data_IF_490960005992
#
_entry.id   IF_490960005992
#
_cell.length_a   1.000
_cell.length_b   1.000
_cell.length_c   1.000
_cell.angle_alpha   90.00
_cell.angle_beta   90.00
_cell.angle_gamma   90.00
#
_symmetry.space_group_name_H-M   'P 1'
#
loop_
_entity.id
_entity.type
_entity.pdbx_description
1 polymer ?
#
# COMPACT_ATOMS: atom_id res chain seq x y z
N UNK A 1 -2.33 -8.43 -2.45
CA UNK A 1 -2.66 -8.72 -3.94
C UNK A 1 -1.57 -9.75 -4.60
N UNK A 2 -2.44 -10.48 -5.71
CA UNK A 2 -1.46 -11.57 -6.27
C UNK A 2 -0.29 -11.15 -6.73
N UNK A 3 0.54 -11.89 -7.08
CA UNK A 3 2.21 -11.52 -7.44
C UNK A 3 1.64 -11.21 -9.04
N UNK A 4 2.94 -10.51 -9.59
CA UNK A 4 2.91 -9.90 -11.10
C UNK A 4 2.19 -10.08 -12.21
N UNK A 5 2.61 -11.77 -12.27
CA UNK A 5 2.43 -13.14 -13.57
C UNK A 5 1.00 -13.41 -13.54
N UNK A 6 0.72 -13.69 -12.05
CA UNK A 6 -1.35 -13.48 -11.40
C UNK A 6 -1.67 -12.46 -11.93
N UNK A 7 -1.58 -11.08 -11.49
CA UNK A 7 -1.81 -10.11 -12.06
C UNK A 7 -2.35 -9.81 -12.81
N UNK A 8 -0.89 -9.99 -13.73
CA UNK A 8 -1.02 -9.48 -15.54
C UNK A 8 -2.53 -10.70 -16.41
N UNK A 9 -2.43 -12.03 -15.92
CA UNK A 9 -3.29 -13.04 -15.77
C UNK A 9 -4.69 -12.62 -16.04
N UNK A 10 -5.25 -11.82 -15.26
CA UNK A 10 -6.44 -11.28 -14.62
C UNK A 10 -6.98 -10.23 -16.44
N UNK A 11 -8.28 -10.18 -16.66
CA UNK A 11 -8.82 -9.08 -16.94
C UNK A 11 -8.79 -8.51 -16.22
N UNK A 12 -9.14 -7.08 -16.98
CA UNK A 12 -9.85 -5.76 -16.33
C UNK A 12 -10.67 -5.79 -15.42
N UNK A 13 -12.12 -6.44 -15.62
CA UNK A 13 -13.39 -6.56 -14.80
C UNK A 13 -12.52 -7.14 -13.57
N UNK A 14 -11.80 -7.90 -13.13
CA UNK A 14 -11.37 -8.80 -12.34
C UNK A 14 -10.65 -7.93 -11.41
N UNK A 15 -9.85 -7.33 -12.38
CA UNK A 15 -9.02 -6.56 -11.36
C UNK A 15 -9.45 -5.43 -10.60
N UNK A 16 -10.52 -4.77 -11.56
CA UNK A 16 -11.50 -3.64 -10.88
C UNK A 16 -11.79 -4.08 -9.40
N UNK A 17 -12.65 -5.33 -9.69
CA UNK A 17 -13.28 -6.31 -8.29
C UNK A 17 -12.50 -6.24 -7.55
N UNK A 18 -11.15 -7.35 -7.69
CA UNK A 18 -10.16 -7.48 -6.77
C UNK A 18 -10.06 -6.17 -5.62
N UNK A 19 -9.86 -4.78 -6.43
CA UNK A 19 -9.11 -3.21 -5.55
C UNK A 19 -10.28 -3.61 -4.64
N UNK A 20 -11.67 -3.36 -5.71
CA UNK A 20 -13.44 -2.73 -4.77
C UNK A 20 -13.33 -3.67 -3.93
N UNK A 21 -13.27 -5.20 -3.93
CA UNK A 21 -13.24 -5.84 -3.05
C UNK A 21 -12.97 -5.78 -1.52
N UNK A 22 -10.93 -5.40 -1.69
CA UNK A 22 -10.78 -5.21 -0.49
C UNK A 22 -11.08 -3.44 -0.11
N UNK A 23 -11.32 -2.49 -1.02
CA UNK A 23 -11.85 -0.95 -0.20
C UNK A 23 -13.45 -1.82 0.72
N UNK A 24 -14.15 -2.52 0.19
CA UNK A 24 -15.45 -2.86 0.66
C UNK A 24 -15.43 -3.67 2.32
N UNK A 25 -14.34 -4.22 2.17
CA UNK A 25 -13.98 -5.23 3.07
C UNK A 25 -13.48 -4.12 4.32
N UNK A 26 -12.64 -3.00 4.08
CA UNK A 26 -12.66 -2.15 5.01
C UNK A 26 -13.42 -1.10 5.41
N UNK A 27 -14.67 -1.01 4.64
CA UNK A 27 -15.74 0.28 4.72
C UNK A 27 -15.29 1.29 4.57
N UNK A 28 -14.35 1.50 3.27
CA UNK A 28 -13.65 2.84 3.04
C UNK A 28 -14.77 3.63 2.87
N UNK A 29 -15.22 4.98 2.71
CA UNK A 29 -15.99 5.78 2.37
C UNK A 29 -15.41 6.99 1.17
N UNK A 30 -15.75 6.15 -0.04
CA UNK A 30 -15.37 6.69 -1.17
C UNK A 30 -15.83 7.49 -1.97
N UNK A 31 -15.75 8.49 -2.21
CA UNK A 31 -16.57 9.66 -3.15
C UNK A 31 -16.76 9.07 -4.79
N UNK A 32 -15.93 8.28 -5.41
CA UNK A 32 -15.52 7.43 -6.23
C UNK A 32 -15.07 6.28 -6.79
N UNK A 33 -16.18 5.10 -5.84
CA UNK A 33 -15.03 3.76 -5.97
C UNK A 33 -14.93 3.17 -7.09
N UNK A 34 -15.34 3.46 -8.01
CA UNK A 34 -15.03 2.73 -9.39
C UNK A 34 -13.74 3.48 -9.71
N UNK A 35 -13.93 5.37 -10.08
CA UNK A 35 -12.39 5.83 -10.73
C UNK A 35 -11.37 5.27 -9.44
N UNK A 36 -11.61 5.38 -7.96
CA UNK A 36 -10.51 4.90 -7.19
C UNK A 36 -9.35 3.49 -7.21
N UNK A 37 -10.77 2.66 -7.44
CA UNK A 37 -10.14 1.48 -7.99
C UNK A 37 -9.59 1.01 -9.60
N UNK A 38 -9.81 1.93 -10.54
CA UNK A 38 -9.30 2.24 -11.69
C UNK A 38 -7.61 2.82 -11.59
N UNK A 39 -7.74 4.14 -10.88
CA UNK A 39 -6.35 4.50 -10.50
C UNK A 39 -5.48 3.18 -9.86
N UNK A 40 -6.09 2.39 -9.26
CA UNK A 40 -4.78 1.35 -8.33
C UNK A 40 -5.02 0.77 -9.35
N UNK A 41 -5.39 -0.02 -10.38
CA UNK A 41 -5.43 -0.86 -11.03
C UNK A 41 -4.27 -0.50 -12.22
N UNK A 42 -4.23 1.37 -12.93
CA UNK A 42 -3.63 1.50 -13.45
C UNK A 42 -2.16 1.35 -12.74
N UNK A 43 -1.74 1.95 -11.68
CA UNK A 43 -0.12 1.75 -10.88
C UNK A 43 0.21 0.51 -10.64
N UNK A 44 -0.80 -0.97 -10.22
CA UNK A 44 -0.35 -2.36 -9.93
C UNK A 44 -0.56 -2.66 -11.31
N UNK A 45 -0.56 -1.90 -12.97
CA UNK A 45 -0.35 -2.72 -13.97
C UNK A 45 1.59 -1.97 -14.23
N UNK A 46 1.65 -1.08 -13.70
CA UNK A 46 2.80 -0.15 -14.10
C UNK A 46 4.13 -1.19 -13.26
N UNK A 47 3.12 -1.34 -12.10
CA UNK A 47 4.21 -2.23 -11.06
C UNK A 47 4.60 -3.83 -11.82
N UNK A 48 3.74 -4.08 -11.91
CA UNK A 48 3.60 -5.78 -12.61
C UNK A 48 4.49 -6.01 -14.40
N UNK A 49 4.14 -4.63 -14.88
CA UNK A 49 4.47 -4.64 -16.23
C UNK A 49 6.19 -4.04 -15.98
N UNK A 50 6.47 -4.03 -14.84
CA UNK A 50 8.24 -3.67 -14.65
C UNK A 50 8.56 -2.30 -14.69
N UNK A 51 7.47 -0.88 -15.01
CA UNK A 51 8.33 0.09 -15.29
C UNK A 51 9.24 0.59 -14.07
N UNK A 52 10.47 0.57 -14.35
CA UNK A 52 11.86 0.44 -13.67
C UNK A 52 11.22 1.93 -12.38
N UNK A 53 11.57 2.86 -12.94
CA UNK A 53 10.71 3.76 -12.48
C UNK A 53 9.34 3.81 -11.25
N UNK A 54 8.60 3.45 -11.65
CA UNK A 54 7.30 3.62 -10.57
C UNK A 54 7.80 2.07 -9.21
N UNK A 55 8.46 1.24 -9.86
CA UNK A 55 9.20 0.31 -8.94
C UNK A 55 10.30 0.93 -7.76
N UNK A 56 11.09 1.82 -8.43
CA UNK A 56 12.09 2.84 -7.80
C UNK A 56 10.86 3.29 -6.12
N UNK A 57 10.41 3.97 -7.01
CA UNK A 57 9.59 5.00 -6.32
C UNK A 57 8.71 4.29 -5.06
N UNK A 58 7.87 2.77 -5.71
CA UNK A 58 7.43 2.44 -4.56
C UNK A 58 8.35 1.79 -3.44
N UNK A 59 9.67 1.42 -3.55
CA UNK A 59 10.61 0.82 -2.69
C UNK A 59 10.93 2.00 -2.20
N UNK A 60 11.13 3.26 -2.57
CA UNK A 60 11.63 4.48 -1.72
C UNK A 60 10.80 4.56 -0.74
N UNK A 61 9.21 5.07 -1.11
CA UNK A 61 8.32 5.16 -0.70
C UNK A 61 8.04 4.27 0.44
N UNK A 62 8.36 2.71 0.30
CA UNK A 62 8.09 1.94 1.58
C UNK A 62 9.69 2.19 2.75
N UNK A 63 10.52 2.34 1.87
CA UNK A 63 11.43 2.22 3.05
C UNK A 63 11.67 4.17 3.99
N UNK A 64 10.58 5.03 3.75
CA UNK A 64 10.19 6.02 4.01
C UNK A 64 9.12 5.61 5.27
N UNK A 65 8.34 5.03 4.91
CA UNK A 65 7.50 4.26 6.43
C UNK A 65 6.32 4.27 5.45
N UNK A 66 6.10 4.05 4.20
CA UNK A 66 4.49 3.40 3.95
C UNK A 66 4.31 2.50 3.64
N UNK A 67 3.03 1.89 3.93
CA UNK A 67 2.85 0.60 3.66
C UNK A 67 2.67 0.46 2.10
N UNK A 68 2.52 -0.52 1.21
CA UNK A 68 2.43 -0.68 -0.14
C UNK A 68 0.84 -0.13 -0.80
N UNK A 69 -0.07 -0.16 0.01
CA UNK A 69 -1.00 0.28 -0.39
C UNK A 69 -1.42 1.80 0.26
N UNK A 70 -0.70 2.23 0.82
CA UNK A 70 -0.34 3.57 0.94
C UNK A 70 0.87 4.27 0.13
N UNK A 71 1.78 3.50 -0.60
CA UNK A 71 2.50 4.10 -1.29
C UNK A 71 2.10 3.86 -2.98
N UNK A 72 0.84 3.09 -3.06
CA UNK A 72 0.21 3.07 -4.35
C UNK A 72 -0.64 4.33 -4.55
N UNK A 73 -1.68 4.83 -3.25
CA UNK A 73 -2.27 6.01 -3.01
C UNK A 73 -1.63 7.17 -3.18
N UNK A 74 -0.71 7.06 -2.85
CA UNK A 74 0.79 8.10 -3.48
C UNK A 74 1.23 8.08 -4.30
N UNK A 75 1.32 7.38 -5.47
CA UNK A 75 1.69 7.49 -6.34
C UNK A 75 0.31 7.46 -7.58
N UNK A 76 -0.71 7.10 -7.34
CA UNK A 76 -2.13 7.01 -7.63
C UNK A 76 -2.33 8.53 -7.61
N UNK A 77 -1.95 9.41 -6.62
CA UNK A 77 -2.65 11.01 -6.65
C UNK A 77 -1.83 11.92 -7.33
N UNK A 78 -0.04 11.23 -7.96
CA UNK A 78 0.37 12.08 -8.63
C UNK A 78 -0.33 11.53 -10.44
N UNK A 79 -0.89 10.70 -10.49
CA UNK A 79 -1.36 10.20 -11.80
C UNK A 79 -2.61 10.91 -11.65
N UNK A 80 -3.08 11.21 -11.23
CA UNK A 80 -4.77 11.58 -11.23
C UNK A 80 -4.58 13.30 -11.42
N UNK A 81 -3.27 13.71 -10.99
CA UNK A 81 -3.37 15.15 -11.13
C UNK A 81 -2.52 15.15 -12.65
N UNK A 82 -1.93 14.56 -13.04
CA UNK A 82 -1.00 14.49 -14.26
C UNK A 82 -2.85 14.36 -15.31
N UNK A 83 -3.28 13.25 -15.62
CA UNK A 83 -4.30 13.33 -16.21
C UNK A 83 -5.56 14.26 -16.23
N UNK A 84 -5.71 14.67 -14.72
CA UNK A 84 -6.40 15.88 -14.95
C UNK A 84 -6.14 17.13 -15.74
N UNK A 85 -4.39 17.39 -15.66
CA UNK A 85 -3.62 18.02 -16.46
C UNK A 85 -3.82 18.35 -17.62
N UNK A 86 -3.56 17.01 -18.23
CA UNK A 86 -3.69 16.77 -19.68
C UNK A 86 -5.46 17.10 -20.37
N UNK A 87 -6.24 16.79 -19.51
CA UNK A 87 -7.73 16.68 -19.80
C UNK A 87 -7.98 18.18 -19.81
N UNK A 88 -7.40 19.22 -19.53
CA UNK A 88 -7.69 20.24 -19.28
C UNK A 88 -6.48 21.38 -20.29
N UNK A 89 -5.56 20.86 -20.15
CA UNK A 89 -4.99 21.58 -20.58
C UNK A 89 -4.11 21.34 -22.55
N UNK A 90 -4.66 19.99 -22.86
CA UNK A 90 -4.02 19.42 -23.91
C UNK A 90 -2.63 19.19 -23.27
N UNK A 91 -2.20 17.98 -24.43
CA UNK A 91 -0.40 17.86 -24.48
C UNK A 91 -0.10 18.74 -25.31
N UNK A 92 0.97 19.42 -24.25
CA UNK A 92 2.23 20.32 -24.84
C UNK A 92 3.78 19.99 -24.93
N UNK A 93 3.94 18.56 -24.42
CA UNK A 93 5.00 18.34 -24.42
C UNK A 93 5.24 16.78 -25.22
N UNK A 94 6.33 16.94 -25.74
CA UNK A 94 6.56 15.68 -27.12
C UNK A 94 6.35 14.31 -26.27
N UNK A 95 6.73 14.26 -25.27
CA UNK A 95 6.52 12.85 -24.38
C UNK A 95 5.35 13.56 -23.23
N UNK A 96 4.07 13.04 -23.66
CA UNK A 96 3.44 13.75 -22.53
C UNK A 96 3.19 12.79 -20.98
N UNK A 97 3.84 11.80 -20.95
CA UNK A 97 4.14 11.23 -19.52
C UNK A 97 5.43 11.79 -18.91
N UNK A 98 6.41 12.77 -19.45
CA UNK A 98 7.31 13.07 -18.78
C UNK A 98 7.46 13.94 -17.59
N UNK A 99 5.85 15.19 -17.77
CA UNK A 99 5.70 15.49 -16.52
C UNK A 99 5.19 14.48 -15.00
N UNK A 100 4.62 13.62 -15.31
CA UNK A 100 4.21 12.19 -14.68
C UNK A 100 4.93 11.62 -14.10
N UNK A 101 6.53 11.50 -14.97
CA UNK A 101 8.03 11.07 -14.30
C UNK A 101 8.40 12.00 -13.55
N UNK A 102 8.61 12.93 -13.92
CA UNK A 102 9.32 14.51 -13.16
C UNK A 102 8.78 14.36 -11.54
N UNK A 103 7.30 14.55 -11.66
CA UNK A 103 6.68 14.57 -10.49
C UNK A 103 6.89 13.18 -9.65
N UNK A 104 6.56 12.15 -10.13
CA UNK A 104 7.38 11.14 -9.30
C UNK A 104 8.65 11.01 -8.64
N UNK A 105 9.26 11.67 -9.31
CA UNK A 105 11.01 11.38 -8.74
C UNK A 105 10.97 12.85 -7.40
N UNK A 106 10.14 13.68 -7.34
CA UNK A 106 9.88 14.33 -5.99
C UNK A 106 9.22 14.23 -5.11
N UNK A 107 7.95 13.54 -5.13
CA UNK A 107 7.45 12.70 -4.40
C UNK A 107 7.83 12.06 -2.89
N UNK A 108 7.91 12.32 -2.22
CA UNK A 108 8.48 11.50 -0.81
C UNK A 108 7.17 11.19 0.06
N UNK A 109 7.13 10.26 1.05
CA UNK A 109 6.40 9.44 1.95
C UNK A 109 5.62 11.23 3.00
N UNK A 110 6.61 11.97 3.30
CA UNK A 110 6.51 13.04 4.18
C UNK A 110 5.35 14.12 3.05
N UNK A 111 6.13 14.40 2.32
CA UNK A 111 5.40 15.54 1.55
C UNK A 111 3.65 14.91 1.12
N UNK A 112 3.65 13.60 0.76
CA UNK A 112 2.60 13.12 0.72
C UNK A 112 1.50 13.03 2.12
N UNK A 113 1.92 12.58 3.03
CA UNK A 113 0.98 12.39 4.44
C UNK A 113 0.91 13.95 4.48
N UNK A 114 1.50 15.34 4.44
CA UNK A 114 1.65 16.46 4.95
C UNK A 114 0.24 16.97 3.97
N UNK A 115 -0.01 16.58 3.14
CA UNK A 115 -0.75 16.68 2.21
C UNK A 115 -2.24 15.80 2.58
N UNK A 116 -2.24 14.50 2.27
CA UNK A 116 -3.10 13.59 2.10
C UNK A 116 -3.36 12.54 3.66
N UNK A 117 -2.35 12.99 4.61
CA UNK A 117 -2.51 11.56 5.51
C UNK A 117 -3.73 11.97 6.68
N UNK A 118 -3.73 11.37 7.07
CA UNK A 118 -4.50 11.15 8.41
C UNK A 118 -3.24 11.55 9.74
N UNK A 119 -3.39 12.53 10.78
CA UNK A 119 -2.78 12.48 11.84
C UNK A 119 -2.35 10.92 12.37
N UNK A 120 -1.17 10.62 12.26
CA UNK A 120 -0.72 9.28 12.96
C UNK A 120 -0.81 9.67 14.05
N UNK A 121 -1.28 8.89 15.20
CA UNK A 121 -1.42 8.98 16.79
C UNK A 121 0.65 8.24 16.64
N UNK A 122 1.25 8.97 17.22
CA UNK A 122 2.67 8.04 17.80
C UNK A 122 2.00 7.48 19.19
N UNK A 123 2.07 6.12 19.57
CA UNK A 123 1.70 5.37 20.88
C UNK A 123 3.37 5.17 21.17
N UNK A 124 3.68 5.69 22.54
CA UNK A 124 4.47 5.19 23.27
C UNK A 124 4.88 4.31 23.09
N UNK A 125 6.22 3.60 23.19
CA UNK A 125 6.92 2.18 23.62
C UNK A 125 6.51 1.48 24.48
N UNK A 126 6.00 0.31 24.86
CA UNK A 126 5.30 -0.16 26.00
C UNK A 126 3.98 0.45 26.57
N UNK A 127 3.29 1.15 26.22
CA UNK A 127 1.78 1.27 25.88
C UNK A 127 0.97 0.29 26.03
N UNK A 128 0.21 -0.05 27.12
CA UNK A 128 -0.81 -1.28 27.09
C UNK A 128 -1.83 -0.86 26.54
N UNK A 129 -1.99 -1.12 25.24
CA UNK A 129 -3.28 -0.56 24.83
C UNK A 129 -4.40 -2.05 25.01
N UNK A 130 -5.15 -1.39 25.61
CA UNK A 130 -6.66 -2.49 25.51
C UNK A 130 -6.85 -2.62 24.01
N UNK A 131 -6.44 -3.70 23.38
CA UNK A 131 -6.99 -4.17 21.97
C UNK A 131 -8.13 -5.57 22.39
N UNK A 132 -9.20 -5.24 22.17
CA UNK A 132 -10.22 -5.85 21.70
C UNK A 132 -10.82 -5.96 20.65
N UNK A 133 -9.79 -6.94 19.83
CA UNK A 133 -10.27 -7.37 18.96
C UNK A 133 -11.53 -7.87 18.50
N UNK A 134 -12.20 -7.82 17.59
CA UNK A 134 -13.13 -8.54 17.25
C UNK A 134 -12.38 -10.00 16.04
N UNK A 135 -13.44 -10.75 15.84
CA UNK A 135 -12.91 -11.86 15.04
C UNK A 135 -12.58 -11.09 13.53
N UNK A 136 -13.72 -10.36 12.83
CA UNK A 136 -13.57 -9.70 12.05
C UNK A 136 -12.03 -8.70 12.11
N UNK A 137 -12.29 -8.13 13.46
CA UNK A 137 -10.79 -6.97 13.00
C UNK A 137 -9.17 -7.58 13.00
N UNK A 138 -9.38 -8.86 13.17
CA UNK A 138 -7.98 -9.63 13.23
C UNK A 138 -8.37 -10.73 12.10
N UNK A 139 -9.23 -10.40 11.46
CA UNK A 139 -9.47 -11.16 10.10
C UNK A 139 -8.76 -9.91 9.07
N UNK A 140 -9.09 -8.74 9.22
CA UNK A 140 -8.87 -7.25 8.31
C UNK A 140 -7.25 -6.87 8.92
N UNK A 141 -6.94 -7.12 9.98
CA UNK A 141 -5.79 -6.86 10.29
C UNK A 141 -4.81 -7.69 9.33
N UNK A 142 -4.96 -9.50 9.59
CA UNK A 142 -4.42 -10.77 9.42
C UNK A 142 -3.94 -10.25 7.54
N UNK A 143 -5.22 -9.77 6.62
CA UNK A 143 -5.10 -9.62 5.19
C UNK A 143 -4.60 -8.26 4.87
N UNK A 144 -4.49 -7.38 5.94
CA UNK A 144 -3.68 -6.03 5.83
C UNK A 144 -1.87 -6.27 6.01
N UNK A 145 -2.32 -6.96 6.47
CA UNK A 145 0.00 -7.36 6.96
C UNK A 145 0.25 -8.66 6.63
N UNK A 146 -0.48 -9.84 6.15
CA UNK A 146 -0.37 -10.99 5.36
C UNK A 146 0.55 -10.14 3.67
N UNK A 147 -0.80 -9.46 3.48
CA UNK A 147 -0.19 -8.66 1.78
C UNK A 147 1.14 -8.10 1.97
N UNK A 148 2.00 -8.20 2.94
CA UNK A 148 3.11 -7.34 2.91
C UNK A 148 4.45 -8.77 2.95
N UNK A 149 4.74 -9.04 2.34
CA UNK A 149 5.65 -10.44 2.19
C UNK A 149 7.18 -9.88 3.21
N UNK A 150 7.09 -8.90 3.85
CA UNK A 150 8.23 -8.20 5.21
C UNK A 150 7.59 -8.26 6.14
N UNK A 151 6.65 -8.11 6.37
CA UNK A 151 5.57 -8.22 8.03
C UNK A 151 6.62 -9.20 8.88
N UNK A 152 6.96 -10.54 8.31
CA UNK A 152 7.46 -11.49 9.28
C UNK A 152 8.88 -10.88 9.76
N UNK A 153 9.69 -10.06 9.16
CA UNK A 153 10.99 -9.48 9.49
C UNK A 153 10.32 -8.38 10.50
N UNK A 154 9.57 -7.60 10.42
CA UNK A 154 8.92 -6.88 11.42
C UNK A 154 8.22 -7.34 12.69
N UNK A 155 7.73 -8.32 12.84
CA UNK A 155 7.39 -9.25 14.16
C UNK A 155 8.32 -9.58 15.01
N UNK A 156 9.03 -8.67 15.75
CA UNK A 156 10.14 -9.77 16.99
C UNK A 156 9.07 -10.31 17.78
N UNK A 157 9.53 -11.46 17.70
CA UNK A 157 8.72 -12.50 18.70
C UNK A 157 9.98 -12.95 19.76
N UNK A 158 9.95 -12.18 20.75
CA UNK A 158 10.56 -12.44 21.77
C UNK A 158 9.85 -13.76 22.22
N UNK A 159 10.41 -14.72 21.99
CA UNK A 159 10.35 -16.55 22.16
C UNK A 159 10.98 -16.52 23.99
N UNK A 160 10.63 -15.74 24.84
CA UNK A 160 11.34 -16.48 26.01
C UNK A 160 11.50 -17.86 26.44
N UNK A 161 11.91 -18.57 25.32
CA UNK A 161 12.24 -20.80 24.97
C UNK A 161 12.77 -20.25 26.49
N UNK A 162 12.33 -20.70 27.52
CA UNK A 162 12.91 -20.99 29.23
C UNK A 162 13.63 -22.65 29.11
N UNK A 163 14.65 -22.62 28.88
CA UNK A 163 15.51 -24.10 28.88
C UNK A 163 15.70 -24.07 30.84
N UNK A 164 15.78 -25.71 31.00
CA UNK A 164 15.98 -26.18 32.26
C UNK A 164 14.87 -26.53 33.17
N UNK A 165 14.60 -27.58 33.62
CA UNK A 165 15.63 -28.64 34.38
C UNK A 165 15.42 -29.86 34.27
N UNK A 166 15.57 -30.87 34.12
CA UNK A 166 16.37 -31.91 34.38
C UNK A 166 16.57 -31.83 36.10
N UNK A 167 15.13 -33.00 36.77
CA UNK A 167 15.67 -33.50 37.58
C UNK A 167 15.41 -34.86 38.17
N UNK A 168 15.99 -36.38 37.75
CA UNK A 168 15.61 -37.48 38.58
C UNK A 168 15.34 -37.62 39.83
N UNK A 169 15.13 -38.91 40.40
CA UNK A 169 14.87 -38.75 41.83
C UNK A 169 13.32 -39.54 41.78
N UNK A 170 12.65 -40.77 42.59
CA UNK A 170 13.11 -42.13 42.79
C UNK A 170 12.48 -43.28 41.77
#
# INVERSE_FOLDING_TARGET
>A
MPDSDEWLALDEADRLELVSAHHRRARAKLPNAHLHAAVHVIVENQLSEKVDLVKEILERLRNEGLDRHEAIHAIGSVLVGHVWGLMREGTKAPDPNEPYFQALRTLTARSWQEQYGTPRKTIPYGTKLPVTLTLRERDLIRDQTLCDPDFAKCAVVDGRGGSGNSDSVI
#
